data_IF_598602947820
#
_entry.id   IF_598602947820
#
_cell.length_a   1.000
_cell.length_b   1.000
_cell.length_c   1.000
_cell.angle_alpha   90.00
_cell.angle_beta   90.00
_cell.angle_gamma   90.00
#
_symmetry.space_group_name_H-M   'P 1'
#
loop_
_entity.id
_entity.type
_entity.pdbx_description
1 polymer ?
#
# COMPACT_ATOMS: atom_id res chain seq x y z
N UNK A 1 8.23 -3.05 -10.00
CA UNK A 1 8.63 -3.38 -9.02
C UNK A 1 7.99 -4.78 -9.25
N UNK A 2 7.55 -5.69 -9.93
CA UNK A 2 6.68 -6.51 -9.85
C UNK A 2 7.81 -7.84 -9.73
N UNK A 3 9.00 -7.57 -10.31
CA UNK A 3 9.88 -9.00 -9.65
C UNK A 3 10.54 -8.70 -8.36
N UNK A 4 10.84 -7.72 -7.66
CA UNK A 4 10.89 -7.91 -6.29
C UNK A 4 9.66 -8.97 -5.58
N UNK A 5 8.41 -8.46 -5.56
CA UNK A 5 7.02 -8.60 -5.18
C UNK A 5 7.10 -10.42 -5.33
N UNK A 6 7.41 -10.92 -6.30
CA UNK A 6 7.82 -11.98 -7.00
C UNK A 6 8.57 -13.06 -5.96
N UNK A 7 9.64 -12.08 -5.62
CA UNK A 7 11.16 -12.85 -4.94
C UNK A 7 10.37 -13.01 -3.50
N UNK A 8 9.70 -11.82 -3.49
CA UNK A 8 9.23 -12.13 -1.72
C UNK A 8 8.41 -12.78 -1.29
N UNK A 9 7.52 -13.21 -2.36
CA UNK A 9 6.22 -14.34 -2.53
C UNK A 9 7.39 -15.41 -2.15
N UNK A 10 7.70 -16.29 -2.70
CA UNK A 10 8.29 -17.40 -2.71
C UNK A 10 9.17 -17.04 -1.25
N UNK A 11 9.62 -16.24 -0.57
CA UNK A 11 10.21 -16.33 0.77
C UNK A 11 9.25 -16.01 2.06
N UNK A 12 8.31 -14.66 2.05
CA UNK A 12 7.63 -14.57 2.85
C UNK A 12 6.52 -15.76 3.41
N UNK A 13 6.37 -16.20 4.54
CA UNK A 13 5.13 -16.45 4.89
C UNK A 13 3.74 -16.10 4.65
N UNK A 14 2.97 -16.97 3.99
CA UNK A 14 1.50 -16.85 3.20
C UNK A 14 0.86 -15.69 3.90
N UNK A 15 0.68 -15.37 5.60
CA UNK A 15 0.05 -14.84 6.00
C UNK A 15 0.59 -13.23 6.19
N UNK A 16 1.78 -12.99 5.26
CA UNK A 16 2.48 -11.51 5.40
C UNK A 16 1.80 -10.74 4.52
N UNK A 17 1.61 -9.71 4.81
CA UNK A 17 1.08 -8.42 3.86
C UNK A 17 2.38 -7.14 3.06
N UNK A 18 2.26 -7.75 2.12
CA UNK A 18 2.74 -6.53 1.23
C UNK A 18 2.42 -5.36 1.29
N UNK A 19 3.02 -4.29 1.61
CA UNK A 19 2.97 -2.46 1.51
C UNK A 19 3.84 -2.11 -0.14
N UNK A 20 3.91 -1.15 -0.19
CA UNK A 20 3.80 -0.39 -1.88
C UNK A 20 4.38 0.98 -1.58
N UNK A 21 5.26 1.44 -1.16
CA UNK A 21 5.43 3.20 -1.03
C UNK A 21 5.21 4.20 -2.12
N UNK A 22 4.76 2.83 -3.40
CA UNK A 22 4.60 3.60 -4.90
C UNK A 22 4.20 5.09 -4.59
N UNK A 23 4.29 6.52 -5.55
CA UNK A 23 3.70 7.67 -5.80
C UNK A 23 2.79 7.09 -6.93
N UNK A 24 3.07 6.62 -7.81
CA UNK A 24 2.21 6.30 -9.32
C UNK A 24 2.18 4.88 -9.73
N UNK A 25 2.97 4.18 -9.28
CA UNK A 25 2.87 2.82 -9.97
C UNK A 25 1.77 1.90 -9.34
N UNK A 26 0.60 0.78 -10.18
CA UNK A 26 -0.26 0.43 -9.63
C UNK A 26 -0.28 -0.66 -8.75
N UNK A 27 -1.05 -1.12 -7.68
CA UNK A 27 -1.08 -1.34 -7.01
C UNK A 27 -1.76 -3.07 -7.21
N UNK A 28 -2.71 -2.84 -8.19
CA UNK A 28 -3.10 -3.50 -8.77
C UNK A 28 -2.21 -4.42 -9.47
N UNK A 29 -1.41 -4.20 -10.45
CA UNK A 29 -0.11 -4.90 -11.54
C UNK A 29 0.91 -5.09 -10.49
N UNK A 30 1.33 -4.83 -9.28
CA UNK A 30 2.12 -5.52 -8.13
C UNK A 30 1.66 -6.48 -7.90
N UNK A 31 0.37 -6.50 -7.25
CA UNK A 31 -0.72 -7.73 -6.66
C UNK A 31 -0.26 -8.61 -7.23
N UNK A 32 -0.83 -8.84 -8.77
CA UNK A 32 -1.16 -9.61 -9.85
C UNK A 32 0.28 -10.22 -10.41
N UNK A 33 1.33 -9.71 -9.68
CA UNK A 33 2.88 -10.31 -9.81
C UNK A 33 2.86 -11.28 -8.65
N UNK A 34 1.98 -11.90 -7.91
CA UNK A 34 2.30 -12.22 -6.41
C UNK A 34 1.26 -13.86 -6.59
N UNK A 35 1.43 -14.65 -5.73
CA UNK A 35 0.05 -15.87 -5.46
C UNK A 35 -0.52 -14.95 -4.11
N UNK A 36 -0.40 -13.98 -3.58
CA UNK A 36 -1.03 -13.13 -2.84
C UNK A 36 -1.69 -11.87 -2.41
N UNK A 37 -2.41 -11.78 -4.22
CA UNK A 37 -3.03 -10.33 -4.32
C UNK A 37 -4.27 -9.41 -3.60
N UNK A 38 -4.66 -10.48 -2.75
CA UNK A 38 -5.32 -10.53 -1.35
C UNK A 38 -4.63 -9.69 -0.03
N UNK A 39 -3.39 -9.88 0.00
CA UNK A 39 -2.96 -9.24 0.61
C UNK A 39 -1.35 -8.24 0.23
N UNK A 40 -1.85 -7.63 -0.68
CA UNK A 40 -1.19 -6.44 -1.18
C UNK A 40 -2.08 -5.02 -1.39
N UNK A 41 -1.05 -4.11 -1.03
CA UNK A 41 -2.03 -2.79 -0.72
C UNK A 41 -0.31 -1.62 -1.05
N UNK A 42 -1.41 -0.67 -1.00
CA UNK A 42 -0.14 0.89 -1.36
C UNK A 42 0.03 1.50 0.46
N UNK A 43 0.65 1.85 0.93
CA UNK A 43 1.14 2.57 2.16
C UNK A 43 1.91 4.00 1.80
N UNK A 44 1.48 5.02 1.38
CA UNK A 44 2.42 6.00 0.72
C UNK A 44 2.47 7.17 1.96
N UNK A 45 3.61 6.89 2.10
CA UNK A 45 3.85 8.27 3.00
C UNK A 45 4.92 9.62 2.06
N UNK A 46 4.74 10.54 3.24
CA UNK A 46 4.86 11.73 2.86
C UNK A 46 5.99 12.52 2.85
N UNK A 47 7.20 12.65 1.49
CA UNK A 47 8.73 12.86 2.65
C UNK A 47 8.78 14.76 3.42
N UNK A 48 9.29 14.74 4.39
CA UNK A 48 9.95 13.32 5.26
C UNK A 48 9.33 12.89 6.02
N UNK A 49 9.59 11.47 5.69
CA UNK A 49 8.47 10.19 6.30
C UNK A 49 8.28 9.65 7.55
N UNK A 50 9.63 10.77 8.72
CA UNK A 50 9.10 10.19 10.13
C UNK A 50 8.87 12.15 10.66
N UNK A 51 8.44 12.95 9.52
CA UNK A 51 7.91 13.86 10.24
C UNK A 51 6.58 14.11 9.47
N UNK A 52 6.54 13.94 8.55
CA UNK A 52 4.82 14.05 8.11
C UNK A 52 4.22 12.92 8.56
N UNK A 53 2.69 13.26 8.79
CA UNK A 53 1.56 13.21 9.77
C UNK A 53 0.73 11.79 8.50
N UNK A 54 0.48 12.41 7.86
CA UNK A 54 -0.70 11.41 6.59
C UNK A 54 0.09 10.65 5.81
N UNK A 55 -0.26 9.52 6.20
CA UNK A 55 -0.23 8.10 5.02
C UNK A 55 -1.33 7.56 4.15
N UNK A 56 -1.45 7.89 2.97
CA UNK A 56 -2.32 7.00 1.80
C UNK A 56 -2.32 6.09 2.27
N UNK A 57 -3.64 5.10 2.45
CA UNK A 57 -3.82 3.39 1.83
C UNK A 57 -4.40 3.29 0.89
N UNK A 58 -3.46 2.57 0.11
CA UNK A 58 -4.69 2.05 -1.25
C UNK A 58 -4.34 0.64 -1.75
N UNK A 59 -6.07 0.62 -1.53
CA UNK A 59 -6.09 -1.09 -1.79
C UNK A 59 -6.59 -0.97 -3.27
N UNK A 60 -6.20 -2.28 -3.81
CA UNK A 60 -6.70 -2.85 -4.76
C UNK A 60 -7.74 -3.60 -4.80
N UNK A 61 -8.52 -3.62 -5.86
CA UNK A 61 -9.98 -4.38 -6.11
C UNK A 61 -9.94 -5.71 -5.06
N UNK A 62 -8.67 -6.37 -5.18
CA UNK A 62 -8.43 -7.85 -4.76
C UNK A 62 -8.06 -7.52 -3.44
N UNK A 63 -7.84 -6.49 -2.83
CA UNK A 63 -7.22 -6.45 -1.78
C UNK A 63 -8.68 -6.86 -0.62
N UNK A 64 -8.05 -7.80 0.54
CA UNK A 64 -9.42 -7.77 1.47
C UNK A 64 -9.58 -7.21 2.80
N UNK A 65 -10.21 -6.86 3.35
CA UNK A 65 -10.82 -5.33 3.79
C UNK A 65 -9.83 -5.59 5.35
N UNK A 66 -9.60 -7.16 5.75
CA UNK A 66 -8.63 -7.50 6.99
C UNK A 66 -6.98 -7.17 6.45
N UNK A 67 -6.80 -6.99 5.61
CA UNK A 67 -5.16 -6.49 5.30
C UNK A 67 -5.70 -4.76 5.26
N UNK A 68 -6.77 -4.09 4.74
CA UNK A 68 -6.61 -3.11 5.02
C UNK A 68 -6.71 -2.52 6.56
N UNK A 69 -7.69 -3.07 7.20
CA UNK A 69 -7.72 -3.22 8.45
C UNK A 69 -6.62 -2.60 9.50
N UNK A 70 -5.88 -4.04 9.16
CA UNK A 70 -4.43 -4.00 9.38
C UNK A 70 -3.23 -2.95 9.22
N UNK A 71 -3.41 -2.85 8.07
CA UNK A 71 -2.41 -1.53 7.81
C UNK A 71 -3.08 -0.38 8.18
N UNK A 72 -4.28 0.07 8.47
CA UNK A 72 -5.10 1.04 8.54
C UNK A 72 -4.39 1.26 10.64
N UNK A 73 -4.79 0.12 11.52
CA UNK A 73 -3.94 -0.08 12.80
C UNK A 73 -2.84 -0.20 12.52
N UNK A 74 -1.83 -0.43 11.91
CA UNK A 74 -0.49 -0.13 11.71
C UNK A 74 -0.14 0.95 11.94
N UNK A 75 -0.78 1.84 10.74
CA UNK A 75 -0.29 2.86 10.56
C UNK A 75 -0.82 4.14 11.17
N UNK A 76 -1.97 3.83 12.61
CA UNK A 76 -1.93 4.40 13.63
C UNK A 76 -1.19 4.18 15.40
N UNK A 77 -0.69 2.96 14.93
CA UNK A 77 0.65 2.79 15.77
C UNK A 77 2.05 3.61 15.71
N UNK A 78 2.19 4.07 14.54
CA UNK A 78 3.30 4.79 13.81
C UNK A 78 3.10 6.20 14.44
N UNK A 79 1.19 6.09 15.18
CA UNK A 79 1.43 7.58 15.37
C UNK A 79 1.40 8.63 14.28
N UNK A 80 1.08 8.16 12.70
CA UNK A 80 0.53 8.94 11.71
C UNK A 80 -1.19 8.67 11.84
N UNK A 81 -1.67 9.64 10.89
CA UNK A 81 -3.01 9.68 10.09
C UNK A 81 -3.10 8.77 8.71
N UNK A 82 -3.99 7.86 8.87
CA UNK A 82 -3.97 7.00 7.74
C UNK A 82 -5.36 7.66 7.07
N UNK A 83 -5.05 7.65 5.15
CA UNK A 83 -6.10 8.25 4.84
C UNK A 83 -6.65 7.30 3.99
N UNK A 84 -7.59 5.90 3.35
CA UNK A 84 -7.68 5.01 2.66
C UNK A 84 -8.50 5.81 1.41
N UNK A 85 -7.65 5.72 0.14
CA UNK A 85 -8.00 6.16 -1.03
C UNK A 85 -7.90 5.66 -2.34
N UNK A 86 -8.61 6.03 -3.31
CA UNK A 86 -8.94 4.51 -4.44
C UNK A 86 -8.06 4.80 -5.05
N UNK A 87 -7.35 3.53 -6.09
CA UNK A 87 -6.19 3.61 -7.14
C UNK A 87 -6.51 4.18 -7.61
N UNK A 88 -5.98 5.32 -8.36
CA UNK A 88 -5.82 6.17 -9.61
C UNK A 88 -4.36 6.81 -9.83
N UNK A 89 -4.16 7.27 -10.94
CA UNK A 89 -2.49 8.24 -10.90
C UNK A 89 -2.73 9.25 -10.36
N UNK A 90 -1.33 9.34 -9.60
CA UNK A 90 -1.38 10.48 -8.02
C UNK A 90 -2.34 9.78 -7.40
N UNK A 91 -2.62 8.95 -6.90
CA UNK A 91 -3.95 9.51 -5.68
C UNK A 91 -4.67 10.54 -5.63
N UNK A 92 -4.98 10.77 -4.07
CA UNK A 92 -5.59 11.90 -3.53
C UNK A 92 -4.63 13.41 -3.84
N UNK A 93 -3.51 13.18 -2.83
CA UNK A 93 -2.90 14.38 -2.73
C UNK A 93 -2.41 15.20 -3.95
N UNK A 94 -1.28 13.81 -4.84
CA UNK A 94 -0.92 14.52 -5.86
C UNK A 94 -1.91 14.84 -7.13
N UNK A 95 -2.87 14.58 -7.04
CA UNK A 95 -4.05 14.65 -7.95
C UNK A 95 -4.53 16.10 -7.79
N UNK A 96 -4.40 16.35 -6.66
CA UNK A 96 -5.25 18.22 -6.05
C UNK A 96 -4.02 19.16 -6.41
N UNK A 97 -2.40 18.90 -6.22
CA UNK A 97 -1.73 19.54 -6.44
C UNK A 97 -1.01 19.90 -7.81
N UNK A 98 -1.56 19.09 -9.05
CA UNK A 98 -1.17 19.09 -9.90
C UNK A 98 -2.18 19.35 -10.84
#
# INVERSE_FOLDING_TARGET
>A
KQQVYKELDEVCPPDTIFASNTSALSISEMGSATNRPHRMIGMHFFSPAHIMKLVEIIPSPETDQDTVDTVEQFTQELRKIPVIVKECPGFLVNRLLL
#
